data_IF_579596792043
#
_entry.id   IF_579596792043
#
_cell.length_a   1.000
_cell.length_b   1.000
_cell.length_c   1.000
_cell.angle_alpha   90.00
_cell.angle_beta   90.00
_cell.angle_gamma   90.00
#
_symmetry.space_group_name_H-M   'P 1'
#
loop_
_entity.id
_entity.type
_entity.pdbx_description
1 polymer ?
#
# COMPACT_ATOMS: atom_id res chain seq x y z
N UNK A 1 -27.50 20.91 5.69
CA UNK A 1 -28.43 21.07 5.65
C UNK A 1 -28.52 20.12 3.88
N UNK A 2 -28.77 19.04 4.13
CA UNK A 2 -28.83 18.26 2.73
C UNK A 2 -30.07 18.94 1.36
N UNK A 3 -29.63 19.40 0.59
CA UNK A 3 -30.57 19.65 -0.24
C UNK A 3 -31.78 18.76 -0.54
N UNK A 4 -33.22 18.93 -0.59
CA UNK A 4 -34.17 18.29 -0.73
C UNK A 4 -33.89 17.04 -1.78
N UNK A 5 -33.25 17.68 -3.39
CA UNK A 5 -33.19 16.59 -3.76
C UNK A 5 -31.80 17.31 -4.54
N UNK A 6 -30.70 16.27 -5.04
CA UNK A 6 -29.54 16.34 -5.57
C UNK A 6 -30.06 16.16 -7.47
N UNK A 7 -29.46 17.00 -8.15
CA UNK A 7 -29.46 16.83 -9.48
C UNK A 7 -28.29 16.37 -10.06
N UNK A 8 -28.47 15.39 -11.26
CA UNK A 8 -27.11 14.73 -11.59
C UNK A 8 -27.36 14.48 -12.79
N UNK A 9 -26.74 14.83 -13.79
CA UNK A 9 -26.05 14.33 -15.19
C UNK A 9 -26.23 12.75 -15.75
N UNK A 10 -25.85 12.39 -14.57
CA UNK A 10 -25.52 10.45 -14.66
C UNK A 10 -26.02 9.45 -14.97
N UNK A 11 -26.69 8.37 -15.52
CA UNK A 11 -27.58 7.59 -16.05
C UNK A 11 -27.44 6.48 -14.42
N UNK A 12 -26.53 6.69 -13.56
CA UNK A 12 -26.08 5.58 -12.67
C UNK A 12 -24.94 6.34 -11.37
N UNK A 13 -25.78 6.22 -10.48
CA UNK A 13 -24.77 7.19 -9.36
C UNK A 13 -24.58 5.48 -8.02
N UNK A 14 -23.63 5.70 -7.63
CA UNK A 14 -23.42 5.19 -5.92
C UNK A 14 -22.83 6.34 -5.18
N UNK A 15 -23.23 5.94 -4.20
CA UNK A 15 -22.41 6.68 -2.62
C UNK A 15 -21.64 6.41 -2.17
N UNK A 16 -20.51 7.05 -1.15
CA UNK A 16 -20.25 6.73 -0.09
C UNK A 16 -20.08 7.57 1.10
N UNK A 17 -20.01 7.48 2.46
CA UNK A 17 -19.95 8.05 3.61
C UNK A 17 -18.45 8.59 4.33
N UNK A 18 -18.56 9.85 4.81
CA UNK A 18 -17.62 9.89 5.72
C UNK A 18 -18.34 10.12 7.32
N UNK A 19 -18.71 8.84 7.76
CA UNK A 19 -18.61 9.00 9.28
C UNK A 19 -18.07 8.31 10.30
N UNK A 20 -17.79 9.29 11.54
CA UNK A 20 -17.23 9.01 12.62
C UNK A 20 -17.92 9.13 13.92
N UNK A 21 -17.93 7.72 14.16
CA UNK A 21 -17.87 8.14 16.20
C UNK A 21 -16.83 8.76 16.83
N UNK A 22 -17.38 8.78 18.40
CA UNK A 22 -17.05 9.40 19.27
C UNK A 22 -17.60 8.96 20.48
N UNK A 23 -16.18 8.85 21.62
CA UNK A 23 -16.67 8.30 22.81
C UNK A 23 -16.58 9.64 23.74
N UNK A 24 -17.44 9.85 24.75
CA UNK A 24 -17.49 10.78 25.96
C UNK A 24 -15.81 11.13 25.93
N UNK A 25 -15.28 12.17 26.43
CA UNK A 25 -14.08 12.10 26.93
C UNK A 25 -13.05 11.45 26.62
N UNK A 26 -12.78 10.89 25.11
CA UNK A 26 -12.11 10.53 24.30
C UNK A 26 -11.54 11.37 23.45
N UNK A 27 -10.31 12.30 22.40
CA UNK A 27 -10.29 12.82 21.83
C UNK A 27 -10.11 12.22 20.16
N UNK A 28 -10.21 10.93 20.03
CA UNK A 28 -9.58 10.19 18.86
C UNK A 28 -10.98 9.81 18.83
N UNK A 29 -11.05 9.79 16.76
CA UNK A 29 -12.27 9.55 16.28
C UNK A 29 -12.05 8.02 15.90
N UNK A 30 -13.44 7.56 16.05
CA UNK A 30 -13.59 6.06 15.74
C UNK A 30 -13.95 5.56 13.95
N UNK A 31 -14.39 4.46 13.48
CA UNK A 31 -14.91 4.11 12.66
C UNK A 31 -16.68 4.28 12.95
N UNK A 32 -17.43 3.79 11.81
CA UNK A 32 -18.31 3.11 12.25
C UNK A 32 -18.74 1.50 12.20
N UNK A 33 -19.75 1.18 12.85
CA UNK A 33 -19.42 -0.27 13.04
C UNK A 33 -20.52 -0.67 11.50
N UNK A 34 -21.62 -0.35 10.74
CA UNK A 34 -22.35 -0.41 10.16
C UNK A 34 -23.02 0.89 9.59
N UNK A 35 -22.93 0.62 8.17
CA UNK A 35 -24.31 1.39 7.40
C UNK A 35 -24.77 0.85 6.19
N UNK A 36 -26.30 1.00 6.13
CA UNK A 36 -27.07 0.63 4.91
C UNK A 36 -27.57 1.59 4.15
N UNK A 37 -27.51 1.71 3.01
CA UNK A 37 -28.10 1.98 1.65
C UNK A 37 -29.34 1.57 1.45
N UNK A 38 -30.46 2.43 1.24
CA UNK A 38 -31.75 1.75 0.76
C UNK A 38 -32.24 2.58 0.03
N UNK A 39 -32.99 2.64 -1.40
CA UNK A 39 -33.20 3.55 -2.65
C UNK A 39 -34.98 2.82 -2.50
N UNK A 40 -36.41 4.08 -2.77
CA UNK A 40 -37.54 3.90 -2.80
C UNK A 40 -37.76 2.82 -1.79
N UNK A 41 -36.80 2.58 -0.75
CA UNK A 41 -37.67 1.95 0.55
C UNK A 41 -37.02 0.77 0.74
N UNK A 42 -36.10 0.01 -0.42
CA UNK A 42 -35.94 -1.19 -0.91
C UNK A 42 -34.45 -0.91 -0.26
N UNK A 43 -34.10 -2.04 0.57
CA UNK A 43 -32.35 -2.25 0.64
C UNK A 43 -31.73 -2.42 -0.32
N UNK A 44 -30.05 -1.48 -0.64
CA UNK A 44 -29.18 -1.73 -1.87
C UNK A 44 -28.13 -2.70 -1.72
N UNK A 45 -27.68 -1.94 -0.45
CA UNK A 45 -26.65 -2.37 0.06
C UNK A 45 -26.02 -2.17 1.40
N UNK A 46 -25.19 -3.02 2.44
CA UNK A 46 -25.07 -2.38 3.66
C UNK A 46 -23.55 -3.17 3.65
N UNK A 47 -23.01 -2.48 4.66
CA UNK A 47 -21.65 -3.44 5.51
C UNK A 47 -21.52 -2.82 6.96
N UNK A 48 -21.17 -4.19 7.41
CA UNK A 48 -20.64 -4.37 8.22
C UNK A 48 -19.36 -5.12 9.28
N UNK A 49 -18.69 -3.95 9.72
CA UNK A 49 -17.41 -4.60 10.50
C UNK A 49 -17.27 -5.08 11.64
N UNK A 50 -17.25 -6.46 11.66
CA UNK A 50 -17.38 -7.32 13.13
C UNK A 50 -16.25 -7.48 13.28
N UNK A 51 -15.40 -8.35 11.93
CA UNK A 51 -13.98 -8.91 12.27
C UNK A 51 -13.54 -8.77 10.72
N UNK A 52 -12.46 -8.63 10.67
CA UNK A 52 -11.94 -8.41 9.40
C UNK A 52 -10.40 -9.52 9.04
N UNK A 53 -10.70 -10.73 8.61
CA UNK A 53 -9.70 -11.44 8.47
C UNK A 53 -8.52 -10.91 7.72
N UNK A 54 -7.14 -11.85 8.50
CA UNK A 54 -5.48 -11.02 8.36
C UNK A 54 -5.61 -11.13 6.76
N UNK A 55 -6.02 -12.17 6.18
CA UNK A 55 -5.86 -12.32 4.85
C UNK A 55 -6.86 -11.26 3.96
N UNK A 56 -7.53 -10.73 4.27
CA UNK A 56 -8.64 -9.69 3.68
C UNK A 56 -8.25 -8.70 3.92
N UNK A 57 -7.38 -8.32 4.68
CA UNK A 57 -7.49 -6.84 5.38
C UNK A 57 -7.25 -5.39 4.30
N UNK A 58 -6.65 -6.57 2.98
CA UNK A 58 -6.23 -5.44 1.58
C UNK A 58 -8.09 -4.70 1.19
N UNK A 59 -8.59 -5.74 1.50
CA UNK A 59 -10.01 -5.22 0.24
C UNK A 59 -10.34 -4.18 1.25
N UNK A 60 -10.07 -3.55 2.33
CA UNK A 60 -10.30 -2.21 3.15
C UNK A 60 -10.24 -1.29 2.34
N UNK A 61 -9.07 -1.18 1.38
CA UNK A 61 -8.69 -0.44 -0.17
C UNK A 61 -9.59 -0.12 -0.94
N UNK A 62 -10.35 -1.26 -0.93
CA UNK A 62 -11.39 -1.19 -2.14
C UNK A 62 -12.99 -0.70 -0.99
N UNK A 63 -13.42 -1.12 -0.51
CA UNK A 63 -14.21 -0.41 0.49
C UNK A 63 -14.21 0.78 0.86
N UNK A 64 -12.89 2.28 0.41
CA UNK A 64 -12.91 2.99 0.99
C UNK A 64 -12.55 3.95 -0.49
N UNK A 65 -12.93 4.90 -0.74
CA UNK A 65 -12.21 6.12 -2.01
C UNK A 65 -10.47 5.89 -1.36
N UNK A 66 -9.69 5.10 -2.06
CA UNK A 66 -9.10 5.03 -1.97
C UNK A 66 -7.63 6.29 -2.05
N UNK A 67 -8.32 6.81 -3.34
CA UNK A 67 -7.23 7.74 -3.96
C UNK A 67 -7.47 9.06 -3.42
N UNK A 68 -8.90 9.40 -2.58
CA UNK A 68 -9.14 10.29 -1.71
C UNK A 68 -8.31 10.10 -0.60
N UNK A 69 -8.19 9.06 0.10
CA UNK A 69 -7.31 8.62 1.40
C UNK A 69 -6.02 8.59 0.78
N UNK A 70 -5.18 8.07 0.04
CA UNK A 70 -4.22 8.31 -0.52
C UNK A 70 -3.27 9.80 -0.64
N UNK A 71 -4.35 10.47 -0.81
CA UNK A 71 -3.84 12.46 -1.01
C UNK A 71 -4.14 12.95 0.35
N UNK A 72 -3.99 12.26 1.43
CA UNK A 72 -4.47 12.80 2.91
C UNK A 72 -5.73 13.33 3.06
N UNK A 73 -6.80 12.94 2.30
CA UNK A 73 -8.49 13.50 2.19
C UNK A 73 -8.63 12.22 3.58
N UNK A 74 -10.36 12.58 3.25
CA UNK A 74 -10.92 11.87 5.00
C UNK A 74 -11.23 10.55 4.72
N UNK A 75 -11.42 9.95 5.46
CA UNK A 75 -11.75 8.25 5.49
C UNK A 75 -13.22 8.13 4.56
N UNK A 76 -12.94 7.69 3.66
CA UNK A 76 -14.86 8.09 2.70
C UNK A 76 -15.09 6.13 2.87
N UNK A 77 -16.10 6.01 3.26
CA UNK A 77 -16.76 4.26 3.13
C UNK A 77 -17.20 4.15 2.16
N UNK A 78 -17.20 3.29 0.90
CA UNK A 78 -17.84 2.92 -0.18
C UNK A 78 -19.37 2.87 0.85
N UNK A 79 -20.42 2.88 -0.18
CA UNK A 79 -22.10 2.20 -0.34
C UNK A 79 -22.04 1.61 -1.48
N UNK A 80 -20.80 0.74 -2.35
CA UNK A 80 -20.80 0.55 -3.45
C UNK A 80 -20.00 -1.06 -3.12
N UNK A 81 -20.17 -1.72 -4.07
CA UNK A 81 -19.08 -2.88 -4.11
C UNK A 81 -18.57 -3.04 -5.45
N UNK A 82 -17.26 -3.02 -5.56
CA UNK A 82 -16.09 -2.63 -6.72
C UNK A 82 -16.71 -4.48 -7.15
N UNK A 83 -16.27 -4.67 -8.66
CA UNK A 83 -16.27 -5.56 -9.43
C UNK A 83 -15.33 -6.53 -8.89
N UNK A 84 -13.94 -6.42 -8.73
CA UNK A 84 -13.22 -7.31 -7.96
C UNK A 84 -13.08 -7.82 -6.54
N UNK A 85 -14.15 -6.84 -5.75
CA UNK A 85 -14.28 -7.19 -4.31
C UNK A 85 -14.59 -8.26 -4.06
N UNK A 86 -15.13 -9.04 -3.22
CA UNK A 86 -15.73 -10.60 -2.60
C UNK A 86 -16.24 -9.87 -1.72
N UNK A 87 -17.51 -10.47 -1.04
CA UNK A 87 -18.72 -10.54 -0.08
C UNK A 87 -18.08 -9.61 1.07
N UNK A 88 -17.07 -10.45 1.49
CA UNK A 88 -16.21 -9.89 2.92
C UNK A 88 -17.22 -8.68 3.87
N UNK A 89 -16.84 -7.63 4.43
CA UNK A 89 -17.64 -6.64 4.65
C UNK A 89 -19.11 -6.35 4.21
N UNK A 90 -19.59 -6.84 3.15
CA UNK A 90 -20.87 -6.07 2.98
C UNK A 90 -21.74 -7.23 3.47
N UNK A 91 -22.92 -7.07 3.61
CA UNK A 91 -24.20 -7.52 3.96
C UNK A 91 -25.32 -7.06 3.46
N UNK A 92 -25.98 -8.18 3.30
CA UNK A 92 -27.42 -7.59 2.93
C UNK A 92 -27.20 -7.14 1.38
N UNK A 93 -26.81 -7.79 0.57
CA UNK A 93 -26.68 -6.55 -0.85
C UNK A 93 -28.18 -7.32 -1.35
N UNK A 94 -28.61 -6.88 -2.40
CA UNK A 94 -29.42 -6.68 -3.64
C UNK A 94 -28.71 -6.47 -4.82
N UNK A 95 -27.73 -5.81 -4.71
CA UNK A 95 -27.53 -5.36 -5.44
C UNK A 95 -25.50 -4.98 -5.25
N UNK A 96 -25.12 -3.99 -6.22
CA UNK A 96 -23.73 -3.54 -6.34
C UNK A 96 -23.44 -2.43 -5.87
N UNK A 97 -24.87 -1.57 -5.03
CA UNK A 97 -24.88 -0.36 -4.94
C UNK A 97 -25.15 0.98 -5.69
N UNK A 98 -25.11 0.49 -7.16
CA UNK A 98 -25.45 1.22 -7.84
C UNK A 98 -26.83 1.40 -8.12
N UNK A 99 -27.25 2.54 -8.31
CA UNK A 99 -28.48 3.01 -8.23
C UNK A 99 -28.70 3.66 -9.77
N UNK A 100 -30.12 3.14 -10.50
CA UNK A 100 -30.41 3.50 -11.72
C UNK A 100 -31.30 4.79 -11.95
N UNK A 101 -31.25 5.80 -12.98
CA UNK A 101 -31.75 6.90 -12.36
C UNK A 101 -32.38 6.92 -14.21
N UNK A 102 -32.31 6.00 -14.94
CA UNK A 102 -32.48 6.20 -16.55
C UNK A 102 -34.37 6.60 -16.35
N UNK A 103 -34.76 6.21 -15.70
CA UNK A 103 -36.41 6.77 -15.32
C UNK A 103 -36.98 7.95 -15.60
N UNK A 104 -35.92 8.97 -14.96
CA UNK A 104 -36.05 10.52 -15.10
C UNK A 104 -36.66 10.61 -13.70
N UNK A 105 -36.73 9.91 -12.89
CA UNK A 105 -38.13 10.12 -11.62
C UNK A 105 -37.19 10.17 -10.47
N UNK A 106 -37.54 10.79 -9.40
CA UNK A 106 -36.36 11.35 -8.19
C UNK A 106 -36.66 10.11 -7.13
N UNK A 107 -35.60 9.50 -6.81
CA UNK A 107 -35.50 8.39 -5.99
C UNK A 107 -35.18 8.94 -4.37
N UNK A 108 -35.97 7.90 -3.74
CA UNK A 108 -35.32 8.78 -1.86
C UNK A 108 -34.37 7.86 -1.35
N UNK A 109 -33.58 8.64 -1.27
CA UNK A 109 -32.43 7.78 -0.66
C UNK A 109 -32.42 7.54 0.63
N UNK A 110 -31.86 7.17 1.57
CA UNK A 110 -31.98 6.50 2.93
C UNK A 110 -30.39 5.81 2.74
N UNK A 111 -29.79 6.73 3.75
CA UNK A 111 -28.19 6.02 4.87
C UNK A 111 -28.57 6.10 6.13
N UNK A 112 -28.63 4.94 7.22
CA UNK A 112 -28.70 4.19 8.07
C UNK A 112 -27.08 4.29 8.17
N UNK A 113 -26.56 5.20 9.47
CA UNK A 113 -25.50 4.15 9.70
C UNK A 113 -25.83 4.08 11.44
N UNK A 114 -24.77 2.61 11.88
CA UNK A 114 -24.41 2.36 13.28
C UNK A 114 -22.80 2.35 14.30
N UNK A 115 -23.00 3.01 15.24
CA UNK A 115 -21.78 2.88 16.15
C UNK A 115 -22.15 0.80 16.60
N UNK A 116 -21.15 0.61 17.12
CA UNK A 116 -21.14 -0.63 17.83
C UNK A 116 -21.80 -1.02 19.20
N UNK A 117 -22.41 0.15 19.57
CA UNK A 117 -23.55 0.11 20.78
C UNK A 117 -24.63 0.64 20.25
N UNK A 118 -24.72 0.16 18.90
CA UNK A 118 -26.34 0.35 18.42
C UNK A 118 -27.27 1.62 18.23
N UNK A 119 -25.69 2.77 18.49
CA UNK A 119 -26.77 4.14 18.60
C UNK A 119 -27.21 4.42 16.67
N UNK A 120 -27.60 5.03 16.29
CA UNK A 120 -28.15 5.36 14.77
C UNK A 120 -28.25 6.54 14.52
N UNK A 121 -27.93 6.89 12.93
CA UNK A 121 -28.09 8.30 12.34
C UNK A 121 -28.44 7.71 11.32
N UNK A 122 -29.37 8.85 11.15
CA UNK A 122 -30.41 8.06 9.50
C UNK A 122 -29.79 9.60 8.64
N UNK A 123 -29.61 9.68 7.09
CA UNK A 123 -29.56 10.82 6.15
C UNK A 123 -30.84 10.17 5.30
N UNK A 124 -31.46 11.21 4.75
CA UNK A 124 -32.31 11.30 3.67
C UNK A 124 -32.65 12.17 2.57
N UNK A 125 -32.51 12.07 1.71
CA UNK A 125 -32.55 13.10 0.30
C UNK A 125 -32.96 12.37 -0.37
N UNK A 126 -33.31 13.15 -1.50
CA UNK A 126 -33.66 12.33 -2.77
C UNK A 126 -32.20 12.64 -4.01
N UNK A 127 -32.19 12.06 -4.94
CA UNK A 127 -31.44 12.27 -6.27
C UNK A 127 -32.56 12.01 -7.40
N UNK A 128 -32.33 12.60 -8.84
CA UNK A 128 -32.50 12.65 -9.62
C UNK A 128 -31.55 12.65 -11.17
N UNK A 129 -31.88 12.42 -11.75
CA UNK A 129 -31.06 12.39 -13.43
C UNK A 129 -31.61 14.04 -13.93
N UNK A 130 -30.92 15.10 -14.22
CA UNK A 130 -31.17 16.08 -14.89
C UNK A 130 -32.02 16.18 -16.37
N UNK A 131 -32.67 17.11 -16.73
CA UNK A 131 -32.87 17.11 -18.00
C UNK A 131 -31.43 17.03 -18.76
N UNK A 132 -31.23 16.50 -19.37
CA UNK A 132 -29.86 16.26 -20.50
C UNK A 132 -29.34 17.54 -21.10
N UNK A 133 -28.08 18.26 -20.17
CA UNK A 133 -27.48 19.52 -21.56
C UNK A 133 -26.79 18.49 -21.66
N UNK A 134 -26.66 18.54 -23.13
CA UNK A 134 -26.08 17.22 -24.08
C UNK A 134 -24.41 17.12 -23.52
N UNK A 135 -24.54 15.75 -23.94
CA UNK A 135 -22.67 15.56 -23.28
C UNK A 135 -22.06 16.62 -23.79
N UNK A 136 -21.01 16.88 -23.16
CA UNK A 136 -19.98 17.58 -23.84
C UNK A 136 -19.01 16.69 -24.04
N UNK A 137 -19.54 16.29 -24.99
CA UNK A 137 -18.12 15.97 -26.00
C UNK A 137 -17.05 16.35 -25.26
N UNK A 138 -16.40 16.01 -24.56
CA UNK A 138 -14.97 16.17 -23.98
C UNK A 138 -14.17 16.35 -25.25
N UNK A 139 -14.20 17.07 -25.68
CA UNK A 139 -13.05 18.06 -27.01
C UNK A 139 -11.80 17.13 -27.41
N UNK A 140 -12.08 15.76 -28.12
CA UNK A 140 -11.28 14.69 -28.20
C UNK A 140 -9.51 15.24 -28.13
N UNK A 141 -8.80 15.02 -26.78
CA UNK A 141 -7.51 14.83 -27.03
C UNK A 141 -6.96 13.76 -28.24
N UNK A 142 -6.08 14.49 -28.90
CA UNK A 142 -5.55 13.77 -29.86
C UNK A 142 -5.13 11.87 -29.34
N UNK A 143 -5.67 11.24 -30.15
CA UNK A 143 -5.52 10.23 -29.89
C UNK A 143 -4.46 9.50 -29.36
N UNK A 144 -4.34 9.15 -27.85
CA UNK A 144 -3.13 8.55 -27.11
C UNK A 144 -3.54 7.16 -27.82
N UNK A 145 -2.27 6.63 -27.85
CA UNK A 145 -2.43 5.00 -28.48
C UNK A 145 -2.88 4.24 -27.51
N UNK A 146 -3.88 2.83 -28.06
CA UNK A 146 -4.84 2.68 -27.30
C UNK A 146 -4.36 2.21 -26.18
N UNK A 147 -5.25 2.65 -25.47
CA UNK A 147 -4.85 2.39 -23.42
C UNK A 147 -5.28 0.96 -23.74
N UNK A 148 -4.79 -0.05 -23.40
CA UNK A 148 -5.26 -1.10 -23.31
C UNK A 148 -6.49 -1.15 -21.37
N UNK A 149 -7.46 -1.39 -21.70
CA UNK A 149 -8.56 -1.99 -20.51
C UNK A 149 -8.17 -2.94 -19.44
N UNK A 150 -7.32 -2.76 -18.76
CA UNK A 150 -7.44 -3.69 -17.47
C UNK A 150 -8.42 -4.35 -16.71
N UNK A 151 -8.61 -5.24 -16.78
CA UNK A 151 -9.96 -5.68 -15.66
C UNK A 151 -9.70 -6.64 -14.48
N UNK A 152 -10.57 -6.77 -12.97
CA UNK A 152 -10.58 -7.93 -12.24
C UNK A 152 -10.72 -9.14 -12.84
N UNK A 153 -10.70 -10.09 -12.47
CA UNK A 153 -10.70 -11.38 -12.58
C UNK A 153 -10.48 -11.91 -13.75
N UNK A 154 -9.49 -10.99 -14.15
CA UNK A 154 -8.51 -11.75 -15.69
C UNK A 154 -6.96 -11.26 -15.36
N UNK A 155 -6.11 -12.12 -15.68
CA UNK A 155 -5.47 -11.47 -15.80
C UNK A 155 -5.00 -10.61 -16.78
N UNK A 156 -4.21 -9.55 -16.74
CA UNK A 156 -3.59 -8.52 -17.37
C UNK A 156 -2.61 -8.29 -17.56
N UNK A 157 -1.73 -7.81 -18.86
CA UNK A 157 -0.58 -8.12 -19.52
C UNK A 157 -0.25 -6.31 -20.12
N UNK A 158 0.84 -6.00 -19.58
CA UNK A 158 0.81 -5.14 -20.71
C UNK A 158 2.94 -5.11 -20.61
N UNK A 159 3.06 -4.99 -22.31
CA UNK A 159 4.37 -5.72 -22.55
C UNK A 159 4.97 -4.32 -23.74
N UNK A 160 6.00 -4.31 -24.18
CA UNK A 160 7.08 -3.31 -24.93
C UNK A 160 8.15 -4.38 -24.46
N UNK A 161 8.92 -3.85 -25.76
CA UNK A 161 10.81 -4.30 -25.62
C UNK A 161 11.31 -3.59 -24.45
N UNK A 162 11.24 -2.91 -23.78
CA UNK A 162 11.21 -2.57 -22.07
C UNK A 162 11.12 -3.02 -20.88
N UNK A 163 9.76 -2.99 -21.18
CA UNK A 163 9.20 -3.84 -20.12
C UNK A 163 7.51 -4.78 -20.38
N UNK A 164 7.95 -5.76 -19.18
CA UNK A 164 6.31 -6.28 -19.00
C UNK A 164 5.66 -6.29 -17.64
N UNK A 165 4.29 -5.66 -17.63
CA UNK A 165 4.28 -5.92 -16.29
C UNK A 165 3.00 -6.77 -16.78
N UNK A 166 2.69 -7.90 -15.56
CA UNK A 166 2.01 -8.96 -15.31
C UNK A 166 0.89 -9.41 -13.92
N UNK A 167 -0.25 -8.27 -14.29
CA UNK A 167 -0.99 -8.77 -13.01
C UNK A 167 -2.08 -9.64 -12.94
N UNK A 168 -1.75 -10.69 -12.13
CA UNK A 168 -2.58 -12.01 -11.86
C UNK A 168 -3.92 -11.55 -11.45
N UNK A 169 -5.32 -12.29 -11.91
CA UNK A 169 -6.25 -12.31 -12.03
C UNK A 169 -7.13 -11.49 -10.29
N UNK A 170 -6.26 -11.74 -9.22
CA UNK A 170 -7.04 -11.29 -7.86
C UNK A 170 -6.32 -9.84 -7.94
N UNK A 171 -5.75 -9.90 -8.68
CA UNK A 171 -4.80 -8.37 -8.51
C UNK A 171 -5.74 -6.88 -8.11
N UNK A 172 -6.66 -6.87 -8.98
CA UNK A 172 -7.48 -5.57 -9.45
C UNK A 172 -8.74 -5.89 -9.09
N UNK A 173 -9.29 -4.30 -8.03
CA UNK A 173 -10.72 -3.89 -7.72
C UNK A 173 -11.78 -3.31 -8.43
N UNK A 174 -11.17 -2.97 -9.64
CA UNK A 174 -11.90 -2.71 -10.76
C UNK A 174 -11.31 -2.28 -11.82
N UNK A 175 -11.85 -2.17 -13.09
CA UNK A 175 -11.35 -1.80 -14.30
C UNK A 175 -11.01 -0.31 -14.69
N UNK A 176 -9.52 -0.17 -14.94
CA UNK A 176 -8.82 1.24 -15.48
C UNK A 176 -8.41 0.86 -16.93
N UNK A 177 -8.37 2.31 -17.48
CA UNK A 177 -7.34 2.72 -18.49
C UNK A 177 -6.22 2.48 -18.36
N UNK A 178 -5.04 1.14 -18.21
CA UNK A 178 -3.62 1.02 -17.96
C UNK A 178 -2.51 2.27 -19.05
N UNK A 179 -2.07 2.97 -18.09
CA UNK A 179 -0.91 4.34 -18.63
C UNK A 179 0.35 4.12 -17.95
N UNK A 180 1.31 4.02 -19.45
CA UNK A 180 2.61 3.64 -19.02
C UNK A 180 3.53 4.84 -19.77
N UNK A 181 4.00 5.30 -18.77
CA UNK A 181 5.55 6.61 -19.68
C UNK A 181 7.01 6.07 -19.53
N UNK A 182 7.79 6.21 -20.29
CA UNK A 182 9.04 6.53 -19.83
C UNK A 182 9.87 7.70 -19.43
N UNK A 183 10.70 7.82 -18.87
CA UNK A 183 11.41 9.33 -18.56
C UNK A 183 12.94 8.75 -18.34
N UNK A 184 13.63 9.31 -19.50
CA UNK A 184 15.02 9.28 -19.62
C UNK A 184 15.79 10.24 -19.09
N UNK A 185 16.09 10.23 -17.73
CA UNK A 185 16.63 11.28 -16.78
C UNK A 185 18.34 11.52 -17.80
N UNK A 186 18.50 13.05 -17.30
CA UNK A 186 19.79 13.45 -17.92
C UNK A 186 21.16 12.50 -17.76
N UNK A 187 21.16 12.02 -16.55
CA UNK A 187 22.35 10.85 -15.74
C UNK A 187 20.82 9.77 -14.99
N UNK A 188 21.46 8.74 -14.83
CA UNK A 188 21.24 7.48 -14.10
C UNK A 188 20.29 6.47 -15.51
N UNK A 189 19.64 5.57 -14.43
CA UNK A 189 18.84 4.28 -15.58
C UNK A 189 17.17 5.21 -15.79
N UNK A 190 16.97 4.72 -16.77
CA UNK A 190 15.35 5.03 -17.35
C UNK A 190 14.52 5.00 -15.68
N UNK A 191 13.98 5.74 -15.93
CA UNK A 191 12.76 5.53 -15.20
C UNK A 191 10.96 5.22 -16.15
N UNK A 192 10.63 4.06 -15.17
CA UNK A 192 8.94 3.28 -15.97
C UNK A 192 7.91 3.61 -15.21
N UNK A 193 7.71 4.63 -15.30
CA UNK A 193 5.70 5.29 -15.00
C UNK A 193 5.17 4.56 -15.14
N UNK A 194 4.33 3.36 -14.46
CA UNK A 194 3.78 2.29 -14.78
C UNK A 194 2.39 2.69 -13.67
N UNK A 195 1.49 2.71 -14.44
CA UNK A 195 -0.01 3.20 -13.83
C UNK A 195 0.06 5.10 -13.14
N UNK A 196 -0.95 4.79 -12.29
CA UNK A 196 -1.16 5.52 -11.07
C UNK A 196 -0.89 4.60 -9.49
N UNK A 197 -0.18 5.63 -8.12
CA UNK A 197 0.15 4.65 -7.71
C UNK A 197 -1.24 5.08 -6.46
N UNK A 198 -2.43 6.05 -6.58
CA UNK A 198 -3.08 5.80 -6.66
C UNK A 198 -4.72 5.18 -6.69
N UNK A 199 -4.32 4.17 -7.80
CA UNK A 199 -5.27 3.12 -7.89
C UNK A 199 -4.66 1.60 -7.20
N UNK A 200 -5.34 1.04 -5.90
CA UNK A 200 -4.96 0.43 -5.25
C UNK A 200 -4.79 -1.42 -5.76
N UNK A 201 -4.11 -2.22 -5.29
CA UNK A 201 -3.60 -3.48 -5.96
C UNK A 201 -4.14 -4.58 -4.31
N UNK A 202 -4.78 -5.29 -5.07
CA UNK A 202 -5.37 -6.65 -4.13
C UNK A 202 -3.97 -7.74 -3.99
N UNK A 203 -3.32 -8.00 -4.92
CA UNK A 203 -1.99 -9.01 -4.67
C UNK A 203 -1.00 -8.04 -5.67
N UNK A 204 -0.01 -8.69 -5.08
CA UNK A 204 1.61 -8.51 -5.85
C UNK A 204 1.04 -8.53 -7.58
N UNK A 205 2.27 -7.80 -8.68
CA UNK A 205 1.34 -7.97 -9.78
C UNK A 205 3.60 -7.57 -9.53
N UNK A 206 3.65 -8.61 -11.44
CA UNK A 206 5.05 -9.14 -11.14
C UNK A 206 5.44 -7.25 -12.79
N UNK A 207 6.61 -7.03 -12.30
CA UNK A 207 7.13 -6.21 -13.07
C UNK A 207 8.74 -6.53 -13.70
N UNK A 208 8.48 -6.92 -14.88
CA UNK A 208 9.89 -7.24 -15.62
C UNK A 208 10.61 -5.86 -16.64
N UNK A 209 11.59 -5.67 -16.15
CA UNK A 209 12.37 -4.44 -16.79
C UNK A 209 13.80 -5.04 -17.44
N UNK A 210 13.74 -4.90 -18.83
CA UNK A 210 14.73 -5.29 -19.50
C UNK A 210 16.20 -4.41 -19.34
N UNK A 211 17.35 -5.41 -19.08
CA UNK A 211 18.79 -4.26 -19.17
C UNK A 211 19.89 -5.34 -18.98
N UNK A 212 19.95 -5.26 -20.38
CA UNK A 212 21.42 -6.12 -20.91
C UNK A 212 22.81 -6.14 -20.86
N UNK A 213 23.07 -5.07 -20.17
CA UNK A 213 24.36 -4.68 -19.60
C UNK A 213 24.41 -3.96 -18.20
N UNK A 214 24.17 -4.69 -17.22
CA UNK A 214 24.41 -4.64 -15.82
C UNK A 214 25.90 -5.35 -15.78
N UNK A 215 26.59 -5.25 -15.16
CA UNK A 215 27.79 -5.27 -15.04
C UNK A 215 27.55 -6.33 -13.64
N UNK A 216 27.16 -6.30 -12.58
CA UNK A 216 26.79 -7.28 -11.84
C UNK A 216 24.99 -7.47 -11.83
N UNK A 217 24.61 -8.39 -12.69
CA UNK A 217 23.34 -8.67 -12.25
C UNK A 217 22.61 -9.39 -11.19
N UNK A 218 23.75 -10.00 -10.37
CA UNK A 218 22.90 -10.37 -8.96
C UNK A 218 22.92 -9.78 -7.87
N UNK A 219 23.36 -8.45 -8.59
CA UNK A 219 22.97 -7.29 -7.05
C UNK A 219 22.20 -6.16 -7.93
N UNK A 220 21.35 -6.48 -9.02
CA UNK A 220 20.11 -5.57 -9.73
C UNK A 220 18.88 -5.56 -8.09
N UNK A 221 18.53 -4.21 -7.80
CA UNK A 221 17.42 -4.33 -7.09
C UNK A 221 16.51 -3.13 -8.04
N UNK A 222 15.37 -3.48 -8.38
CA UNK A 222 14.07 -2.46 -8.63
C UNK A 222 13.67 -1.66 -7.62
N UNK A 223 13.89 -0.55 -7.76
CA UNK A 223 13.50 0.65 -7.02
C UNK A 223 12.68 0.96 -7.39
N UNK A 224 10.84 1.21 -6.58
CA UNK A 224 9.81 1.58 -7.09
C UNK A 224 9.23 2.95 -5.83
N UNK A 225 8.91 4.48 -6.47
CA UNK A 225 9.11 4.88 -5.77
C UNK A 225 7.60 5.96 -6.76
N UNK A 226 6.78 6.80 -5.22
CA UNK A 226 5.21 7.21 -5.36
C UNK A 226 4.97 7.86 -4.21
N UNK A 227 4.35 9.20 -4.47
CA UNK A 227 4.00 9.79 -3.15
C UNK A 227 5.11 9.82 -2.04
N UNK A 228 6.33 10.41 -1.99
CA UNK A 228 7.46 9.80 -0.92
C UNK A 228 7.50 8.71 -0.11
N UNK A 229 7.09 7.33 -0.79
CA UNK A 229 7.36 6.27 -0.02
C UNK A 229 8.53 5.20 -1.10
N UNK A 230 9.15 4.67 -0.60
CA UNK A 230 10.20 4.15 -1.64
C UNK A 230 9.82 2.18 -1.68
N UNK A 231 10.12 1.40 -2.45
CA UNK A 231 10.28 0.12 -1.61
C UNK A 231 11.42 -0.31 -2.90
N UNK A 232 12.21 -1.34 -2.16
CA UNK A 232 13.27 -1.78 -2.80
C UNK A 232 13.23 -3.17 -2.99
N UNK A 233 13.29 -3.96 -4.16
CA UNK A 233 13.30 -5.46 -4.06
C UNK A 233 14.04 -5.85 -5.03
N UNK A 234 15.02 -7.27 -4.60
CA UNK A 234 15.97 -7.69 -4.91
C UNK A 234 14.84 -8.34 -6.65
N UNK A 235 15.68 -7.79 -7.72
CA UNK A 235 15.42 -7.99 -9.01
C UNK A 235 16.29 -9.52 -9.18
N UNK A 236 15.20 -10.39 -9.60
CA UNK A 236 15.89 -11.65 -10.49
C UNK A 236 15.91 -11.41 -11.66
N UNK A 237 17.11 -11.94 -12.25
CA UNK A 237 17.53 -11.75 -13.63
C UNK A 237 17.63 -13.26 -14.29
N UNK A 238 17.12 -13.38 -15.51
CA UNK A 238 16.57 -13.91 -16.63
C UNK A 238 16.54 -13.59 -17.71
N UNK A 239 18.09 -13.98 -18.68
CA UNK A 239 17.61 -13.84 -20.21
C UNK A 239 17.46 -12.60 -20.43
N UNK A 240 18.43 -11.47 -19.91
CA UNK A 240 18.23 -10.09 -19.96
C UNK A 240 17.00 -9.64 -18.98
N UNK A 241 16.12 -10.20 -18.74
CA UNK A 241 15.10 -9.54 -17.96
C UNK A 241 15.43 -9.40 -16.62
N UNK A 242 15.09 -8.21 -15.85
CA UNK A 242 15.28 -8.11 -14.39
C UNK A 242 13.63 -7.94 -13.61
N UNK A 243 13.12 -8.83 -13.21
CA UNK A 243 11.86 -9.55 -12.34
C UNK A 243 11.51 -9.09 -10.82
N UNK A 244 10.84 -8.35 -10.39
CA UNK A 244 10.45 -7.96 -9.06
C UNK A 244 8.70 -7.77 -8.74
N UNK A 245 8.18 -8.10 -7.80
CA UNK A 245 6.90 -8.43 -7.51
C UNK A 245 6.41 -6.66 -6.60
N UNK A 246 5.66 -6.61 -6.68
CA UNK A 246 4.91 -5.39 -6.06
C UNK A 246 3.42 -4.66 -5.97
N UNK A 247 3.35 -4.84 -5.03
CA UNK A 247 1.82 -4.78 -4.13
C UNK A 247 1.22 -3.17 -4.62
N UNK A 248 1.94 -2.31 -5.20
CA UNK A 248 1.66 -1.00 -5.69
C UNK A 248 2.25 -0.07 -7.17
N UNK A 249 1.47 0.45 -7.68
CA UNK A 249 1.70 1.13 -8.86
C UNK A 249 2.89 2.09 -8.57
N UNK A 250 3.59 3.02 -9.72
CA UNK A 250 4.17 3.99 -9.36
C UNK A 250 5.39 3.84 -10.62
N UNK A 251 6.24 5.09 -9.68
CA UNK A 251 7.37 4.71 -10.93
C UNK A 251 8.80 3.89 -10.32
N UNK A 252 9.38 2.99 -11.69
CA UNK A 252 10.18 2.24 -11.26
C UNK A 252 11.40 2.45 -12.18
N UNK A 253 12.56 2.00 -11.72
CA UNK A 253 13.80 2.06 -11.88
C UNK A 253 14.35 0.46 -11.44
N UNK A 254 15.99 0.34 -12.11
CA UNK A 254 16.58 -0.81 -11.78
C UNK A 254 17.78 0.06 -11.22
N UNK A 255 17.97 -0.52 -10.18
CA UNK A 255 19.59 0.19 -9.30
C UNK A 255 20.75 -1.19 -9.16
N UNK A 256 21.43 -0.54 -9.09
CA UNK A 256 22.89 -1.69 -8.85
C UNK A 256 23.10 -1.12 -7.18
N UNK A 257 23.20 -2.44 -6.53
CA UNK A 257 23.79 -2.07 -5.35
C UNK A 257 24.84 -2.96 -4.83
N UNK A 258 26.18 -2.03 -4.46
CA UNK A 258 27.40 -2.72 -4.51
C UNK A 258 27.81 -2.45 -2.57
N UNK A 259 27.09 -1.39 -1.99
CA UNK A 259 27.20 -1.30 -0.93
C UNK A 259 26.65 -2.09 0.18
N UNK A 260 27.60 -2.97 1.26
CA UNK A 260 27.41 -3.16 1.94
C UNK A 260 26.57 -1.61 3.13
N UNK A 261 25.60 -2.73 4.00
CA UNK A 261 24.74 -1.87 5.25
C UNK A 261 26.12 -1.47 6.01
N UNK A 262 26.27 -0.39 6.86
CA UNK A 262 26.50 0.41 7.70
C UNK A 262 26.22 0.13 9.00
N UNK A 263 27.16 -0.29 10.15
CA UNK A 263 26.67 -0.79 11.63
C UNK A 263 27.37 0.53 12.26
N UNK A 264 26.56 1.50 12.53
CA UNK A 264 27.12 2.60 13.46
C UNK A 264 26.50 2.33 15.40
N UNK A 265 27.75 2.31 16.30
CA UNK A 265 27.44 2.38 17.63
C UNK A 265 26.91 3.68 17.93
N UNK A 266 26.05 3.67 18.99
CA UNK A 266 25.46 4.73 19.87
C UNK A 266 25.95 4.63 21.19
N UNK A 267 26.58 5.73 21.71
CA UNK A 267 26.76 5.74 22.90
C UNK A 267 28.05 4.32 23.09
N UNK A 268 28.29 3.96 23.05
CA UNK A 268 29.39 2.82 22.70
C UNK A 268 30.29 2.95 21.55
N UNK A 269 31.81 2.46 22.07
CA UNK A 269 32.55 2.40 21.69
C UNK A 269 33.89 1.00 21.43
N UNK A 270 34.69 0.86 20.99
CA UNK A 270 35.71 -0.15 21.01
C UNK A 270 36.68 -0.07 21.77
N UNK A 271 36.57 -1.01 22.83
CA UNK A 271 37.69 -1.15 24.28
C UNK A 271 36.90 -0.40 25.30
N UNK A 272 35.79 -0.01 25.33
CA UNK A 272 34.80 0.77 26.73
C UNK A 272 34.37 -0.19 27.60
N UNK A 273 34.55 0.38 28.73
CA UNK A 273 33.56 -0.61 30.15
C UNK A 273 32.39 0.47 30.01
N UNK A 274 31.51 -0.89 29.90
CA UNK A 274 29.96 -0.75 29.90
C UNK A 274 29.04 -1.07 31.39
N UNK A 275 29.63 -0.90 32.29
CA UNK A 275 29.46 -1.72 33.84
C UNK A 275 28.16 -0.14 34.00
N UNK A 276 28.36 0.97 33.83
CA UNK A 276 27.12 1.88 33.53
C UNK A 276 26.46 2.13 32.62
N UNK A 277 26.33 1.02 31.47
CA UNK A 277 25.25 1.20 30.32
C UNK A 277 24.48 0.00 30.86
N UNK A 278 22.83 0.36 30.33
CA UNK A 278 22.18 -0.90 30.44
C UNK A 278 21.93 -1.74 28.78
N UNK A 279 22.39 -1.17 28.18
CA UNK A 279 22.27 -1.55 26.78
C UNK A 279 23.38 -1.58 25.67
N UNK A 280 23.68 -1.89 24.60
CA UNK A 280 24.20 -1.85 23.52
C UNK A 280 22.96 -1.58 21.92
N UNK A 281 23.59 -0.48 21.59
CA UNK A 281 22.73 0.12 20.69
C UNK A 281 23.97 0.54 19.30
N UNK A 282 22.35 -0.10 18.03
CA UNK A 282 23.45 0.16 16.75
C UNK A 282 22.20 0.79 15.71
N UNK A 283 22.92 2.13 15.58
CA UNK A 283 21.87 2.13 13.91
C UNK A 283 22.78 1.46 12.19
N UNK A 284 21.65 0.84 11.99
CA UNK A 284 21.97 0.25 10.68
C UNK A 284 21.40 0.73 9.76
N UNK A 285 21.81 1.33 8.51
CA UNK A 285 21.86 2.00 7.64
C UNK A 285 22.24 1.30 6.09
N UNK A 286 21.34 1.48 5.05
CA UNK A 286 21.92 0.85 3.42
C UNK A 286 21.40 1.80 2.57
N UNK A 287 21.46 2.20 1.39
CA UNK A 287 21.38 2.93 0.71
C UNK A 287 20.03 2.51 0.16
N UNK A 288 19.59 0.98 -0.14
CA UNK A 288 18.16 0.34 -0.50
C UNK A 288 17.11 -0.08 0.80
N UNK A 289 17.54 0.91 1.83
CA UNK A 289 16.95 0.47 3.07
C UNK A 289 16.22 -1.09 3.22
N UNK A 290 16.69 -1.84 2.53
CA UNK A 290 16.04 -3.37 2.80
C UNK A 290 16.68 -3.80 3.09
N UNK A 291 17.03 -4.67 4.92
CA UNK A 291 17.82 -5.71 5.35
C UNK A 291 17.46 -6.62 5.19
N UNK A 292 17.92 -7.77 4.57
CA UNK A 292 17.62 -9.12 4.48
C UNK A 292 17.90 -9.96 5.90
N UNK A 293 19.11 -9.80 6.17
CA UNK A 293 19.69 -10.26 7.78
C UNK A 293 20.01 -9.76 8.24
N UNK A 294 20.33 -9.88 9.82
CA UNK A 294 20.66 -9.62 11.09
C UNK A 294 21.46 -10.77 12.16
N UNK A 295 22.44 -11.03 12.12
CA UNK A 295 23.00 -12.08 13.07
C UNK A 295 24.12 -11.58 14.75
N UNK A 296 23.74 -11.30 15.25
CA UNK A 296 24.57 -11.06 16.51
C UNK A 296 25.03 -11.94 17.27
N UNK A 297 26.72 -12.55 17.87
CA UNK A 297 27.35 -12.87 18.22
C UNK A 297 27.68 -12.67 19.86
N UNK A 298 27.28 -13.11 21.20
CA UNK A 298 28.77 -12.41 22.15
C UNK A 298 29.58 -13.73 22.75
N UNK A 299 30.19 -13.65 22.63
CA UNK A 299 31.95 -14.52 22.61
C UNK A 299 31.52 -16.10 22.52
N UNK A 300 31.12 -15.90 20.85
CA UNK A 300 30.71 -16.89 19.84
C UNK A 300 29.22 -17.31 20.07
N UNK A 301 28.68 -17.00 21.19
CA UNK A 301 27.06 -17.43 21.62
C UNK A 301 26.29 -16.45 20.60
N UNK A 302 24.77 -17.25 20.32
CA UNK A 302 24.11 -16.25 19.41
C UNK A 302 23.35 -15.44 20.18
N UNK A 303 23.13 -14.15 20.07
CA UNK A 303 22.61 -12.74 20.90
C UNK A 303 21.43 -12.46 20.07
N UNK A 304 20.32 -12.65 20.88
CA UNK A 304 19.42 -11.71 20.49
C UNK A 304 19.37 -10.24 20.78
N UNK A 305 18.78 -9.65 19.50
CA UNK A 305 18.53 -8.05 19.69
C UNK A 305 17.35 -8.04 19.34
N UNK A 306 16.60 -6.76 19.90
CA UNK A 306 14.98 -6.15 19.20
C UNK A 306 15.79 -4.77 18.43
N UNK A 307 14.58 -4.82 17.31
CA UNK A 307 14.83 -3.60 16.45
C UNK A 307 13.39 -2.98 16.96
N UNK A 308 13.60 -2.17 17.23
CA UNK A 308 12.68 -0.76 17.84
C UNK A 308 11.84 0.05 16.25
N UNK A 309 11.28 -0.89 15.38
CA UNK A 309 10.15 -0.18 14.27
C UNK A 309 11.37 0.33 13.48
N UNK A 310 12.61 0.50 13.44
CA UNK A 310 13.48 1.26 12.80
C UNK A 310 14.58 0.43 12.35
N UNK A 311 15.76 1.40 12.00
CA UNK A 311 17.30 1.04 11.43
C UNK A 311 18.04 0.94 13.33
N UNK A 312 17.22 1.41 14.28
CA UNK A 312 18.58 0.89 15.41
C UNK A 312 17.93 -0.78 16.43
N UNK A 313 18.57 -1.49 16.46
CA UNK A 313 18.79 -2.70 16.76
C UNK A 313 19.37 -2.56 18.45
N UNK A 314 18.63 -2.84 19.24
CA UNK A 314 18.96 -3.21 20.67
C UNK A 314 19.41 -4.22 21.56
N UNK A 315 20.39 -4.34 22.17
CA UNK A 315 20.73 -5.74 23.39
C UNK A 315 20.50 -5.12 24.54
N UNK A 316 19.54 -5.11 25.14
CA UNK A 316 19.79 -4.85 26.87
C UNK A 316 20.23 -5.85 27.30
N UNK A 317 21.08 -5.46 28.27
CA UNK A 317 21.92 -6.24 28.95
C UNK A 317 21.52 -7.28 30.09
N UNK A 318 21.71 -8.53 30.01
CA UNK A 318 20.85 -9.86 30.79
C UNK A 318 21.79 -11.11 31.25
N UNK A 319 21.66 -11.90 31.37
CA UNK A 319 22.36 -13.22 32.05
C UNK A 319 23.67 -13.43 31.07
N UNK A 320 23.46 -13.24 29.12
CA UNK A 320 23.94 -13.84 28.71
C UNK A 320 25.96 -12.95 28.59
N UNK A 321 25.25 -11.84 29.49
CA UNK A 321 26.61 -10.81 29.57
C UNK A 321 26.67 -10.84 31.15
N UNK A 322 27.73 -11.23 31.50
CA UNK A 322 28.23 -11.00 32.86
C UNK A 322 29.01 -10.37 33.04
N UNK A 323 29.64 -10.02 34.15
CA UNK A 323 31.11 -9.09 34.27
C UNK A 323 32.03 -9.89 33.59
N UNK A 324 33.24 -8.84 33.01
CA UNK A 324 34.40 -9.70 32.14
C UNK A 324 34.34 -8.99 30.77
N UNK A 325 35.56 -9.56 30.34
CA UNK A 325 35.90 -9.06 28.80
C UNK A 325 34.79 -9.85 27.50
N UNK A 326 34.43 -9.14 27.09
CA UNK A 326 33.36 -9.83 25.99
C UNK A 326 33.95 -9.47 24.54
N UNK A 327 33.53 -10.34 23.38
CA UNK A 327 33.50 -10.28 21.98
C UNK A 327 32.34 -10.36 21.49
N UNK A 328 31.65 -8.99 21.03
CA UNK A 328 30.47 -9.06 20.23
C UNK A 328 30.49 -8.97 19.08
N UNK A 329 30.63 -9.74 18.00
CA UNK A 329 30.35 -9.86 16.69
C UNK A 329 28.37 -9.52 15.56
N UNK A 330 28.56 -8.89 15.14
CA UNK A 330 27.69 -8.08 14.16
C UNK A 330 27.97 -8.73 12.88
N UNK A 331 26.75 -9.04 12.19
CA UNK A 331 26.79 -9.06 10.77
C UNK A 331 25.36 -8.85 10.01
N UNK A 332 25.63 -8.20 9.14
CA UNK A 332 24.00 -7.75 8.38
C UNK A 332 24.31 -7.87 7.01
N UNK A 333 23.40 -8.02 6.75
CA UNK A 333 23.69 -8.09 4.84
C UNK A 333 22.29 -7.26 4.56
N UNK A 334 22.19 -6.91 3.04
CA UNK A 334 20.92 -6.42 2.06
C UNK A 334 20.50 -7.43 1.46
N UNK A 335 19.27 -7.00 1.05
CA UNK A 335 18.29 -7.56 -0.02
C UNK A 335 19.04 -7.96 -1.43
N UNK A 336 20.64 -7.92 -1.53
CA UNK A 336 21.28 -8.02 -2.63
C UNK A 336 22.80 -8.91 -1.76
N UNK A 337 22.42 -9.48 -0.87
CA UNK A 337 23.79 -10.25 -0.20
C UNK A 337 24.82 -9.19 -0.25
N UNK A 338 24.96 -8.10 -0.07
CA UNK A 338 26.31 -7.40 0.35
C UNK A 338 26.52 -7.62 1.98
N UNK A 339 27.31 -7.82 2.04
CA UNK A 339 27.26 -7.84 4.09
C UNK A 339 28.83 -7.39 4.23
N UNK A 340 28.43 -6.55 5.77
CA UNK A 340 29.16 -6.38 6.69
C UNK A 340 29.56 -7.09 8.06
N UNK A 341 30.68 -7.13 8.35
CA UNK A 341 31.05 -8.35 9.69
C UNK A 341 31.51 -6.86 10.62
N UNK A 342 30.86 -6.97 11.65
CA UNK A 342 31.92 -5.83 12.76
C UNK A 342 32.21 -6.63 14.08
N UNK A 343 32.72 -6.94 14.52
CA UNK A 343 33.72 -6.99 15.77
C UNK A 343 33.93 -6.55 17.03
N UNK A 344 33.44 -5.96 17.82
CA UNK A 344 33.70 -5.14 19.22
C UNK A 344 34.27 -5.92 20.68
N UNK A 345 34.83 -5.29 21.11
CA UNK A 345 35.87 -5.76 22.41
C UNK A 345 35.29 -5.06 23.68
N UNK A 346 34.60 -4.90 24.53
CA UNK A 346 33.95 -4.40 25.93
C UNK A 346 34.44 -4.96 26.94
N UNK A 347 34.24 -4.26 27.93
CA UNK A 347 34.34 -5.04 29.09
C UNK A 347 32.68 -4.43 30.01
N UNK A 348 32.74 -5.02 31.17
CA UNK A 348 31.73 -5.16 31.83
C UNK A 348 31.93 -5.56 33.44
#
# INVERSE_FOLDING_TARGET
PVPGVIITNTEKVSFAIAATDRFIGSPHKYGIYQAELSADERPVIGFQIDSISYDETRYVNAHIDYKLRSGGGPFVQHLSRLPGYPEGVYKQVSGDGIIDLTDDSAHAIKIEVKDASGNTSILKFHVKRGASAQPKTSAGNPAVPSQTAFRPGFVNVFENEKICAYLPEPCLYDSFRFSYKEIIPATGFPVYQVHNASVPLQTKFNLMIKNSNAVYPDKMVMHRFANGKNDYVKAVYNDGWYTAAFKAFGNFQLLQDTIPPTITPIGFREGMNTAKLNRLAFVITDATEELENFSATLDGKWLRFSNDKGRTFIYKFDEHCGPGAHELKIIVSDCVGNTTEKIYHFSR
#
